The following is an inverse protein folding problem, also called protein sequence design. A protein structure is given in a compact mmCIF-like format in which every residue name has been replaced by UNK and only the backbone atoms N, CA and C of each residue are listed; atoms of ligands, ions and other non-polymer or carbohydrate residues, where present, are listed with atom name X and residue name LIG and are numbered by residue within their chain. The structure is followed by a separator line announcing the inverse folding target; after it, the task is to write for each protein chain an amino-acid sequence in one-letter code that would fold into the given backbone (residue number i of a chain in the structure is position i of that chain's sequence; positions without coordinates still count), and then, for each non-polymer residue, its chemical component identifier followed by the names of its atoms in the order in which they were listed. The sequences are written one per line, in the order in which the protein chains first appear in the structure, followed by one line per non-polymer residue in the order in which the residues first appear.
data_IF_554987088580
#
_entry.id   IF_554987088580
#
_cell.length_a   1.000
_cell.length_b   1.000
_cell.length_c   1.000
_cell.angle_alpha   90.00
_cell.angle_beta   90.00
_cell.angle_gamma   90.00
#
_symmetry.space_group_name_H-M   'P 1'
#
loop_
_entity.id
_entity.type
_entity.pdbx_description
1 polymer ?
#
# COMPACT_ATOMS: atom_id res chain seq x y z
N UNK A 1 11.81 18.42 0.70
CA UNK A 1 10.35 19.40 1.12
C UNK A 1 9.74 18.50 1.97
N UNK A 2 9.07 18.61 3.37
CA UNK A 2 7.96 17.86 3.91
C UNK A 2 7.05 17.14 2.98
N UNK A 3 7.21 16.10 2.79
CA UNK A 3 5.60 15.40 1.87
C UNK A 3 4.96 14.80 2.92
N UNK A 4 3.93 15.04 2.91
CA UNK A 4 2.55 14.03 3.88
C UNK A 4 1.90 12.76 2.36
N UNK A 5 1.75 12.04 2.73
CA UNK A 5 1.10 11.04 1.82
C UNK A 5 -0.56 10.91 3.00
N UNK A 6 -1.47 11.34 2.42
CA UNK A 6 -3.17 10.70 3.25
C UNK A 6 -3.42 9.73 1.74
N UNK A 7 -4.33 8.81 2.18
CA UNK A 7 -5.21 8.46 1.75
C UNK A 7 -6.69 8.37 2.30
N UNK A 8 -8.00 8.26 1.91
CA UNK A 8 -9.13 7.95 2.27
C UNK A 8 -9.84 7.09 2.20
N UNK A 9 -11.17 6.38 2.88
CA UNK A 9 -11.76 5.43 2.26
C UNK A 9 -11.97 5.23 0.94
N UNK A 10 -12.49 6.27 0.14
CA UNK A 10 -12.53 6.57 -1.39
C UNK A 10 -11.76 5.99 -2.11
N UNK A 11 -10.26 5.30 -1.54
CA UNK A 11 -9.41 4.94 -2.37
C UNK A 11 -8.49 5.93 -3.10
N UNK A 12 -8.58 7.60 -2.74
CA UNK A 12 -7.71 8.04 -2.98
C UNK A 12 -6.66 8.33 -2.29
N UNK A 13 -5.30 8.32 -2.79
CA UNK A 13 -3.91 8.66 -2.10
C UNK A 13 -3.84 10.21 -2.60
N UNK A 14 -3.37 10.96 -1.63
CA UNK A 14 -2.90 12.92 -1.89
C UNK A 14 -1.68 12.93 -1.31
N UNK A 15 -0.65 13.26 -2.44
CA UNK A 15 0.54 13.62 -1.94
C UNK A 15 0.66 15.31 -1.62
N UNK A 16 0.63 15.89 -0.26
CA UNK A 16 0.89 17.04 -0.16
C UNK A 16 1.93 17.77 0.68
N UNK A 17 1.73 19.17 -0.01
CA UNK A 17 3.35 19.87 1.08
C UNK A 17 2.92 20.19 2.21
N UNK A 18 3.57 19.72 3.47
CA UNK A 18 2.79 20.01 4.48
C UNK A 18 2.91 21.93 4.90
N UNK A 19 3.71 22.20 4.36
CA UNK A 19 3.24 23.93 4.36
C UNK A 19 2.35 24.56 3.87
N UNK A 20 1.55 23.85 2.81
CA UNK A 20 -0.01 23.91 1.72
C UNK A 20 -0.60 23.34 2.17
N UNK A 21 -1.03 22.31 2.86
CA UNK A 21 -1.77 21.10 2.62
C UNK A 21 -3.31 21.10 2.00
N UNK A 22 -3.82 22.59 1.75
CA UNK A 22 -4.74 22.70 1.16
C UNK A 22 -4.80 22.59 -0.49
N UNK A 23 -3.26 22.63 -0.79
CA UNK A 23 -3.86 22.07 -2.03
C UNK A 23 -2.42 20.61 -2.67
N UNK A 24 -3.32 19.69 -3.02
CA UNK A 24 -2.48 18.30 -3.05
C UNK A 24 -1.46 18.65 -4.10
N UNK A 25 -0.44 18.56 -4.41
CA UNK A 25 0.64 17.88 -5.18
C UNK A 25 0.20 17.19 -6.25
N UNK A 26 -0.44 15.58 -5.47
CA UNK A 26 -1.00 15.13 -6.89
C UNK A 26 -1.86 14.30 -5.98
N UNK A 27 -2.74 13.65 -6.84
CA UNK A 27 -3.62 12.69 -6.45
C UNK A 27 -3.69 11.03 -7.46
N UNK A 28 -3.63 9.92 -6.72
CA UNK A 28 -3.94 8.87 -6.89
C UNK A 28 -5.23 8.26 -7.05
N UNK A 29 -5.48 7.68 -8.02
CA UNK A 29 -7.01 6.69 -7.60
C UNK A 29 -6.64 5.24 -7.07
N UNK A 30 -6.18 4.68 -6.26
CA UNK A 30 -5.51 3.80 -6.12
C UNK A 30 -6.54 2.34 -5.80
N UNK A 31 -7.72 2.41 -5.50
CA UNK A 31 -8.79 1.87 -4.88
C UNK A 31 -10.47 2.52 -5.69
N UNK A 32 -11.16 1.48 -6.22
CA UNK A 32 -12.28 2.07 -5.97
C UNK A 32 -13.42 2.54 -4.67
N UNK A 33 -13.24 3.14 -4.10
CA UNK A 33 -13.30 2.74 -2.56
C UNK A 33 -12.64 1.79 -2.23
N UNK A 34 -12.97 1.36 -0.33
CA UNK A 34 -12.42 0.70 0.38
C UNK A 34 -10.97 0.53 0.81
N UNK A 35 -10.33 1.52 0.64
CA UNK A 35 -9.16 1.52 1.27
C UNK A 35 -9.16 1.22 2.69
N UNK A 36 -8.48 0.38 3.19
CA UNK A 36 -8.81 0.62 4.68
C UNK A 36 -7.26 0.45 5.49
N UNK A 37 -5.98 0.92 5.02
CA UNK A 37 -4.97 0.85 5.04
C UNK A 37 -3.82 1.58 4.25
N UNK A 38 -3.02 2.46 5.15
CA UNK A 38 -1.88 3.10 3.74
C UNK A 38 -0.11 2.56 4.69
N UNK A 39 0.80 1.90 3.85
CA UNK A 39 2.02 2.28 4.72
C UNK A 39 2.99 2.78 3.90
N UNK A 40 3.97 3.49 4.09
CA UNK A 40 4.94 4.41 3.21
C UNK A 40 6.53 3.98 3.53
N UNK A 41 7.80 3.30 2.92
CA UNK A 41 8.24 2.85 3.41
C UNK A 41 9.77 4.27 3.17
N UNK A 42 9.88 3.88 4.66
CA UNK A 42 10.81 5.39 5.20
C UNK A 42 11.85 5.60 4.72
N UNK A 43 12.84 4.55 3.62
CA UNK A 43 14.01 5.09 3.24
C UNK A 43 13.79 4.14 1.41
N UNK A 44 12.94 3.61 1.27
CA UNK A 44 12.80 3.36 -0.44
C UNK A 44 11.55 3.76 -0.70
N UNK A 45 11.95 4.45 -2.05
CA UNK A 45 10.64 5.01 -2.62
C UNK A 45 9.32 4.62 -3.14
N UNK A 46 8.81 3.83 -2.43
CA UNK A 46 7.80 2.84 -2.11
C UNK A 46 6.65 2.94 -1.42
N UNK A 47 5.10 2.95 -1.21
CA UNK A 47 4.38 3.24 -0.49
C UNK A 47 3.16 1.64 -0.81
N UNK A 48 2.74 1.08 -0.18
CA UNK A 48 1.15 0.57 -0.61
C UNK A 48 0.14 0.86 0.51
N UNK A 49 -1.12 0.41 -0.37
CA UNK A 49 -2.23 0.63 -0.05
C UNK A 49 -2.91 -0.64 0.30
N UNK A 50 -3.92 -0.52 1.33
CA UNK A 50 -4.70 -2.05 1.64
C UNK A 50 -6.22 -1.52 1.69
N UNK A 51 -6.88 -2.96 0.75
CA UNK A 51 -8.81 -2.75 0.66
C UNK A 51 -9.19 -4.02 1.60
N UNK A 52 -10.15 -3.29 2.13
CA UNK A 52 -11.05 -4.56 2.60
C UNK A 52 -11.75 -5.66 1.37
N UNK A 53 -11.35 -5.06 0.11
CA UNK A 53 -11.58 -6.20 -1.45
C UNK A 53 -10.68 -7.22 -1.83
N UNK A 54 -10.04 -7.12 -0.14
CA UNK A 54 -8.58 -8.33 -0.41
C UNK A 54 -7.95 -7.66 -1.68
N UNK A 55 -7.36 -6.87 -1.45
CA UNK A 55 -6.14 -6.55 -2.72
C UNK A 55 -5.24 -5.67 -1.62
N UNK A 56 -3.73 -5.75 -2.49
CA UNK A 56 -2.43 -4.76 -1.97
C UNK A 56 -2.16 -4.47 -3.59
N UNK A 57 -2.07 -3.02 -3.41
CA UNK A 57 -1.09 -2.56 -4.30
C UNK A 57 -0.40 -1.41 -3.61
N UNK A 58 0.95 -1.59 -4.79
CA UNK A 58 2.22 -1.03 -4.16
C UNK A 58 2.66 0.09 -5.79
N UNK A 59 3.08 1.27 -5.02
CA UNK A 59 3.18 2.26 -5.76
C UNK A 59 4.68 2.70 -5.48
N UNK A 60 5.27 3.52 -6.48
CA UNK A 60 6.41 4.46 -6.55
C UNK A 60 5.68 5.66 -5.46
N UNK A 61 6.79 6.11 -5.45
CA UNK A 61 6.77 7.81 -4.71
C UNK A 61 6.03 8.80 -5.98
N UNK A 62 6.04 8.06 -7.08
CA UNK A 62 5.44 9.44 -8.56
C UNK A 62 4.10 8.58 -8.60
N UNK A 63 3.53 7.77 -7.95
CA UNK A 63 2.33 7.28 -7.86
C UNK A 63 2.24 6.48 -9.04
N UNK A 64 2.60 5.81 -9.67
CA UNK A 64 2.90 4.72 -10.45
C UNK A 64 2.74 3.42 -9.64
N UNK A 65 1.80 2.36 -10.20
CA UNK A 65 1.43 0.75 -9.77
C UNK A 65 2.68 0.10 -10.17
N UNK A 66 3.15 -0.69 -8.66
CA UNK A 66 4.34 -1.33 -9.28
C UNK A 66 4.09 -2.69 -9.32
N UNK A 67 3.08 -3.19 -7.97
CA UNK A 67 2.37 -4.40 -7.90
C UNK A 67 1.41 -4.41 -7.55
N UNK A 68 0.62 -6.15 -7.96
CA UNK A 68 -0.81 -5.90 -6.90
C UNK A 68 -0.76 -7.42 -6.24
N UNK A 69 -1.29 -7.21 -5.26
CA UNK A 69 -1.27 -8.69 -4.25
C UNK A 69 -2.81 -9.11 -4.31
N UNK A 70 -3.54 -9.84 -4.52
CA UNK A 70 -4.79 -10.04 -5.21
C UNK A 70 -4.66 -11.91 -4.61
N UNK A 71 -6.50 -12.03 -3.98
CA UNK A 71 -7.12 -12.89 -4.29
C UNK A 71 -6.87 -13.54 -5.12
N UNK A 72 -6.37 -15.15 -4.92
CA UNK A 72 -6.46 -16.03 -6.65
C UNK A 72 -7.02 -17.30 -5.71
N UNK A 73 -8.82 -17.89 -6.20
CA UNK A 73 -9.19 -18.69 -6.31
C UNK A 73 -8.79 -20.38 -6.73
N UNK A 74 -7.29 -20.16 -6.59
CA UNK A 74 -6.69 -21.27 -6.72
C UNK A 74 -6.78 -22.59 -5.60
N UNK A 75 -7.14 -23.76 -5.66
CA UNK A 75 -7.22 -24.94 -4.70
C UNK A 75 -5.76 -24.63 -3.98
N UNK A 76 -4.70 -24.35 -4.25
CA UNK A 76 -3.24 -23.75 -3.45
C UNK A 76 -3.13 -22.94 -3.08
N UNK A 77 -3.82 -21.95 -3.50
CA UNK A 77 -3.83 -20.38 -3.41
C UNK A 77 -3.87 -19.71 -1.95
N UNK A 78 -2.44 -19.17 -2.14
CA UNK A 78 -2.79 -17.88 -0.60
C UNK A 78 -3.84 -17.16 -0.47
N UNK A 79 -4.53 -17.03 0.55
CA UNK A 79 -5.74 -16.84 0.90
C UNK A 79 -5.20 -15.15 1.52
N UNK A 80 -5.55 -14.06 0.89
CA UNK A 80 -5.42 -13.01 1.10
C UNK A 80 -6.89 -12.33 1.84
N UNK A 81 -7.19 -12.00 3.65
CA UNK A 81 -8.72 -11.52 3.61
C UNK A 81 -8.64 -10.02 3.20
N UNK A 82 -9.72 -9.52 3.87
CA UNK A 82 -9.83 -8.22 3.58
C UNK A 82 -8.73 -7.68 4.65
N UNK A 83 -8.53 -6.56 3.94
CA UNK A 83 -6.69 -5.88 4.48
C UNK A 83 -7.40 -5.28 5.63
N UNK A 84 -6.74 -4.68 6.96
CA UNK A 84 -6.68 -3.93 7.95
C UNK A 84 -5.93 -3.00 8.46
N UNK A 85 -4.25 -3.86 8.16
CA UNK A 85 -3.38 -3.11 8.19
C UNK A 85 -2.61 -3.39 7.28
N UNK A 86 -1.46 -2.93 7.53
CA UNK A 86 -0.12 -2.37 6.24
C UNK A 86 1.50 -2.38 7.16
N UNK A 87 1.84 -2.51 7.23
CA UNK A 87 3.27 -2.13 7.94
C UNK A 87 4.61 -1.99 6.79
N UNK A 88 5.40 -1.44 6.50
CA UNK A 88 6.74 -1.82 5.85
C UNK A 88 7.93 -1.93 7.07
N UNK A 89 8.69 -2.71 7.00
CA UNK A 89 9.95 -3.27 7.47
C UNK A 89 10.78 -1.72 7.52
N UNK A 90 11.32 -1.35 8.54
CA UNK A 90 11.83 -0.04 8.31
C UNK A 90 12.93 0.21 7.68
N UNK A 91 13.74 -1.06 7.43
CA UNK A 91 15.06 -1.05 6.67
C UNK A 91 15.03 -2.05 5.54
N UNK A 92 14.03 -2.73 5.48
CA UNK A 92 13.86 -4.21 4.24
C UNK A 92 12.94 -4.49 3.09
N UNK A 93 12.87 -4.30 1.94
CA UNK A 93 11.65 -4.66 1.39
C UNK A 93 10.59 -5.31 1.60
N UNK A 94 10.10 -5.40 3.06
CA UNK A 94 9.74 -6.12 3.19
C UNK A 94 7.71 -5.39 3.77
N UNK A 95 7.09 -6.38 3.33
CA UNK A 95 5.53 -5.65 3.61
C UNK A 95 4.89 -6.67 4.96
N UNK A 96 4.58 -6.34 5.94
CA UNK A 96 3.60 -6.66 6.67
C UNK A 96 2.21 -6.72 6.14
N UNK A 97 1.36 -7.46 6.29
CA UNK A 97 -0.43 -7.26 6.02
C UNK A 97 -0.97 -7.95 7.07
N UNK A 98 -1.89 -7.60 7.63
CA UNK A 98 -2.97 -7.66 8.45
C UNK A 98 -4.09 -8.02 7.47
N UNK A 99 -5.07 -8.99 7.99
CA UNK A 99 -6.37 -9.10 7.47
C UNK A 99 -7.79 -9.80 8.66
N UNK A 100 -8.74 -9.28 8.08
CA UNK A 100 -9.52 -9.55 9.30
C UNK A 100 -9.90 -11.61 9.59
N UNK A 101 -9.34 -12.30 8.59
CA UNK A 101 -9.59 -12.94 8.76
C UNK A 101 -8.29 -14.11 9.71
N UNK A 102 -8.02 -13.43 10.28
CA UNK A 102 -7.15 -14.05 11.28
C UNK A 102 -5.68 -14.16 10.47
N UNK A 103 -5.42 -13.82 8.99
CA UNK A 103 -3.87 -13.89 8.87
C UNK A 103 -3.15 -12.76 8.66
N UNK A 104 -2.17 -13.17 9.07
CA UNK A 104 -1.04 -12.18 8.72
C UNK A 104 0.18 -12.68 7.83
N UNK A 105 0.48 -12.00 6.68
CA UNK A 105 0.53 -12.08 5.54
C UNK A 105 2.25 -11.25 5.17
N UNK A 106 3.73 -11.77 4.93
CA UNK A 106 4.93 -11.17 4.88
C UNK A 106 4.95 -11.42 3.42
N UNK A 107 5.12 -10.16 2.68
CA UNK A 107 5.90 -10.29 1.36
C UNK A 107 7.05 -9.35 1.64
N UNK A 108 7.94 -9.84 0.30
CA UNK A 108 9.55 -9.51 -0.15
C UNK A 108 9.42 -8.73 -1.48
N UNK A 109 10.05 -7.91 -1.38
CA UNK A 109 10.32 -7.03 -2.56
C UNK A 109 11.47 -8.13 -3.57
N UNK A 110 11.96 -8.83 -4.48
CA UNK A 110 12.78 -9.42 -5.07
C UNK A 110 14.50 -7.84 -4.82
N UNK A 111 15.40 -7.81 -4.30
CA UNK A 111 16.28 -7.35 -4.31
C UNK A 111 17.59 -7.60 -5.21
N UNK A 112 17.32 -7.05 -6.60
CA UNK A 112 18.24 -7.45 -7.80
C UNK A 112 19.48 -7.47 -7.10
N UNK A 113 19.93 -8.33 -7.05
CA UNK A 113 21.61 -8.17 -6.48
C UNK A 113 22.81 -8.06 -7.61
N UNK A 114 22.76 -6.98 -8.10
CA UNK A 114 23.67 -7.08 -9.36
C UNK A 114 25.18 -7.76 -8.59
#
# INVERSE_FOLDING_TARGET
MPHIISASSSGEIAFLDARNPGQPIRRVEAHKGHLTALSVHRHLPVMATGSSKQLIRVFNMSGDLLSVVRYHNSFLGQRIGPVSALHFHPYKPLLAAGATDSIVSIYAGETHRS
#
